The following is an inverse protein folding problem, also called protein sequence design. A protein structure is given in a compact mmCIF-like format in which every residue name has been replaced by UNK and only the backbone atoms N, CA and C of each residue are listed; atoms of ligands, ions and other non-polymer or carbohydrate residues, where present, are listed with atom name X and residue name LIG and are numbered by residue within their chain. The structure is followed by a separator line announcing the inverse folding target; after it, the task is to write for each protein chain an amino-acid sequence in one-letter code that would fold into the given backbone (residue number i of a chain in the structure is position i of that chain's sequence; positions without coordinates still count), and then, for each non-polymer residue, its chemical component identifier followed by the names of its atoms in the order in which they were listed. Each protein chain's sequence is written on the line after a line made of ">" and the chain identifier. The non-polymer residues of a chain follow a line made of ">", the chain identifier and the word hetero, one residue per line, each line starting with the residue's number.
data_IF_436590169726
#
_entry.id   IF_436590169726
#
_cell.length_a   1.000
_cell.length_b   1.000
_cell.length_c   1.000
_cell.angle_alpha   90.00
_cell.angle_beta   90.00
_cell.angle_gamma   90.00
#
_symmetry.space_group_name_H-M   'P 1'
#
loop_
_entity.id
_entity.type
_entity.pdbx_description
1 polymer ?
#
# COMPACT_ATOMS: atom_id res chain seq x y z
N UNK A 1 1.51 -25.74 -34.00
CA UNK A 1 2.48 -26.66 -35.05
C UNK A 1 3.57 -26.15 -35.21
N UNK A 2 4.61 -26.07 -34.80
CA UNK A 2 6.20 -25.57 -35.37
C UNK A 2 5.88 -26.11 -37.04
N UNK A 3 5.78 -25.06 -37.57
CA UNK A 3 5.56 -25.61 -39.06
C UNK A 3 7.27 -25.15 -39.80
N UNK A 4 8.13 -26.09 -39.98
CA UNK A 4 9.31 -26.29 -40.27
C UNK A 4 9.66 -27.34 -40.30
N UNK A 5 11.27 -27.47 -40.97
CA UNK A 5 12.32 -29.02 -41.14
C UNK A 5 13.14 -28.97 -39.61
N UNK A 6 12.96 -29.61 -38.60
CA UNK A 6 13.84 -29.91 -37.79
C UNK A 6 15.05 -29.63 -37.79
N UNK A 7 15.90 -28.71 -37.51
CA UNK A 7 17.36 -28.07 -37.69
C UNK A 7 17.90 -28.95 -36.60
N UNK A 8 18.62 -29.59 -36.98
CA UNK A 8 19.57 -30.71 -36.04
C UNK A 8 21.02 -30.13 -36.02
N UNK A 9 21.71 -30.63 -35.19
CA UNK A 9 23.20 -29.77 -34.46
C UNK A 9 23.99 -30.98 -35.24
N UNK A 10 25.69 -31.04 -35.24
CA UNK A 10 26.28 -31.66 -35.92
C UNK A 10 26.45 -33.45 -35.69
N UNK A 11 25.51 -33.29 -34.24
CA UNK A 11 25.36 -34.53 -33.87
C UNK A 11 23.63 -35.67 -33.64
N UNK A 12 23.10 -34.60 -34.44
CA UNK A 12 21.81 -35.05 -35.15
C UNK A 12 20.77 -34.29 -34.06
N UNK A 13 20.73 -33.50 -32.78
CA UNK A 13 20.23 -33.59 -31.72
C UNK A 13 19.34 -32.65 -32.67
N UNK A 14 18.28 -31.97 -32.02
CA UNK A 14 17.39 -30.45 -32.44
C UNK A 14 17.70 -29.71 -31.82
N UNK A 15 18.11 -28.44 -33.11
CA UNK A 15 18.91 -27.58 -32.62
C UNK A 15 17.45 -26.59 -31.73
N UNK A 16 17.37 -26.32 -30.20
CA UNK A 16 16.55 -25.66 -29.62
C UNK A 16 17.18 -24.00 -29.31
N UNK A 17 16.43 -23.33 -30.00
CA UNK A 17 16.75 -21.83 -30.31
C UNK A 17 16.18 -21.12 -29.15
N UNK A 18 16.54 -20.66 -27.83
CA UNK A 18 15.77 -20.44 -27.02
C UNK A 18 15.04 -19.29 -26.92
N UNK A 19 13.68 -18.85 -26.89
CA UNK A 19 12.94 -17.77 -27.26
C UNK A 19 13.34 -16.59 -26.12
N UNK A 20 12.97 -15.49 -26.58
CA UNK A 20 13.14 -14.41 -25.68
C UNK A 20 13.05 -14.35 -24.16
N UNK A 21 11.82 -15.17 -23.56
CA UNK A 21 11.75 -14.69 -22.41
C UNK A 21 12.05 -16.02 -21.54
N UNK A 22 12.63 -15.77 -20.67
CA UNK A 22 13.06 -17.18 -19.41
C UNK A 22 12.01 -17.20 -18.56
N UNK A 23 11.88 -18.79 -18.52
CA UNK A 23 11.19 -19.49 -17.34
C UNK A 23 9.70 -19.22 -17.87
N UNK A 24 9.73 -18.82 -19.16
CA UNK A 24 8.55 -19.40 -19.68
C UNK A 24 8.21 -20.19 -20.86
N UNK A 25 7.38 -21.04 -20.81
CA UNK A 25 6.67 -22.36 -21.55
C UNK A 25 5.51 -22.09 -22.52
N UNK A 26 5.34 -21.67 -23.74
CA UNK A 26 4.44 -21.30 -24.33
C UNK A 26 4.40 -22.03 -25.59
N UNK A 27 2.90 -22.33 -26.13
CA UNK A 27 2.78 -22.96 -27.48
C UNK A 27 0.99 -22.00 -27.95
N UNK A 28 0.99 -22.12 -29.45
CA UNK A 28 0.20 -21.43 -30.25
C UNK A 28 -0.60 -22.29 -29.77
N UNK A 29 -2.13 -22.01 -29.98
CA UNK A 29 -3.11 -22.95 -30.37
C UNK A 29 -4.37 -21.65 -30.64
N UNK A 30 -5.88 -22.71 -31.30
CA UNK A 30 -6.72 -21.77 -32.27
C UNK A 30 -8.34 -21.85 -31.57
N UNK A 31 -8.63 -20.67 -30.56
CA UNK A 31 -10.01 -21.07 -30.11
C UNK A 31 -11.09 -21.05 -30.61
N UNK A 32 -11.64 -22.18 -31.14
CA UNK A 32 -12.83 -21.78 -32.52
C UNK A 32 -14.21 -21.16 -31.64
N UNK A 33 -14.20 -21.57 -30.19
CA UNK A 33 -15.77 -20.67 -29.87
C UNK A 33 -15.50 -19.38 -30.32
N UNK A 34 -14.16 -18.38 -29.83
CA UNK A 34 -13.78 -16.88 -29.80
C UNK A 34 -13.62 -16.84 -31.30
N UNK A 35 -13.22 -17.87 -32.37
CA UNK A 35 -12.42 -17.18 -33.40
C UNK A 35 -10.92 -16.97 -33.72
N UNK A 36 -10.21 -16.74 -32.46
CA UNK A 36 -8.84 -16.37 -32.21
C UNK A 36 -8.26 -16.95 -31.94
N UNK A 37 -6.60 -16.67 -32.50
CA UNK A 37 -5.82 -17.10 -32.51
C UNK A 37 -4.99 -16.68 -31.16
N UNK A 38 -4.33 -17.99 -29.94
CA UNK A 38 -4.13 -17.66 -28.73
C UNK A 38 -2.66 -18.44 -28.75
N UNK A 39 -1.70 -17.65 -27.97
CA UNK A 39 -0.22 -17.72 -27.29
C UNK A 39 -0.86 -18.16 -25.56
N UNK A 40 -0.90 -19.52 -25.89
CA UNK A 40 -1.29 -20.39 -24.13
C UNK A 40 0.35 -20.23 -23.76
N UNK A 41 0.72 -19.61 -22.31
CA UNK A 41 1.97 -19.56 -22.04
C UNK A 41 1.80 -19.72 -20.64
N UNK A 42 2.72 -20.50 -19.79
CA UNK A 42 2.86 -21.19 -18.82
C UNK A 42 4.19 -20.09 -18.31
N UNK A 43 3.76 -19.13 -17.24
CA UNK A 43 4.99 -18.45 -16.52
C UNK A 43 5.47 -19.28 -15.21
N UNK A 44 6.89 -20.18 -15.60
CA UNK A 44 7.07 -20.95 -14.47
C UNK A 44 7.46 -20.36 -13.31
N UNK A 45 8.27 -19.24 -13.22
CA UNK A 45 8.66 -18.31 -12.61
C UNK A 45 8.83 -16.73 -12.59
N UNK A 46 7.86 -16.07 -11.85
CA UNK A 46 7.15 -14.43 -12.38
C UNK A 46 8.04 -13.53 -11.48
N UNK A 47 9.03 -14.13 -10.79
CA UNK A 47 10.07 -13.13 -10.31
C UNK A 47 11.58 -12.87 -11.61
N UNK A 48 10.94 -13.85 -12.52
CA UNK A 48 12.14 -13.97 -13.54
C UNK A 48 11.40 -12.94 -14.85
N UNK A 49 10.35 -13.85 -15.28
CA UNK A 49 9.71 -13.06 -16.27
C UNK A 49 8.21 -12.32 -15.88
N UNK A 50 7.87 -11.50 -15.60
CA UNK A 50 7.13 -10.44 -14.93
C UNK A 50 5.80 -11.16 -16.09
N UNK A 51 4.43 -10.74 -15.74
CA UNK A 51 3.16 -11.33 -16.57
C UNK A 51 3.39 -9.85 -17.77
N UNK A 52 3.48 -9.01 -17.14
CA UNK A 52 3.11 -7.44 -17.92
C UNK A 52 4.45 -7.75 -18.90
N UNK A 53 5.82 -8.22 -18.45
CA UNK A 53 6.94 -8.51 -19.60
C UNK A 53 6.47 -9.53 -20.85
N UNK A 54 5.77 -10.77 -19.91
CA UNK A 54 5.56 -11.82 -21.43
C UNK A 54 4.39 -11.12 -21.97
N UNK A 55 3.65 -9.98 -21.50
CA UNK A 55 2.68 -9.75 -22.29
C UNK A 55 2.77 -8.81 -23.34
N UNK A 56 3.99 -7.78 -22.93
CA UNK A 56 4.49 -6.98 -23.98
C UNK A 56 5.75 -7.10 -24.89
N UNK A 57 6.34 -8.47 -24.52
CA UNK A 57 7.16 -9.24 -25.62
C UNK A 57 6.04 -9.92 -26.75
N UNK A 58 4.72 -10.21 -26.70
CA UNK A 58 3.82 -10.77 -27.22
C UNK A 58 3.32 -9.65 -28.49
N UNK A 59 3.15 -8.77 -28.01
CA UNK A 59 2.61 -7.57 -28.39
C UNK A 59 4.03 -7.08 -29.31
N UNK A 60 4.84 -6.78 -29.03
CA UNK A 60 6.12 -6.49 -29.91
C UNK A 60 6.73 -7.76 -30.90
N UNK A 61 6.33 -8.96 -30.64
CA UNK A 61 6.19 -10.04 -31.29
C UNK A 61 5.20 -10.15 -32.63
N UNK A 62 4.11 -9.76 -32.25
CA UNK A 62 2.94 -9.58 -33.34
C UNK A 62 2.89 -8.66 -34.21
N UNK A 63 3.25 -7.13 -33.43
CA UNK A 63 3.47 -6.07 -34.35
C UNK A 63 4.38 -6.41 -35.15
N UNK A 64 5.63 -6.91 -34.81
CA UNK A 64 6.85 -7.37 -36.15
C UNK A 64 6.51 -8.07 -36.93
N UNK A 65 4.89 -9.13 -37.07
CA UNK A 65 4.73 -9.57 -37.79
C UNK A 65 3.44 -8.61 -38.76
N UNK A 66 2.93 -7.70 -38.59
CA UNK A 66 1.60 -6.98 -38.73
C UNK A 66 0.19 -7.62 -38.02
N UNK A 67 0.54 -8.38 -36.95
CA UNK A 67 -0.40 -8.84 -36.12
C UNK A 67 -1.19 -8.35 -34.74
N UNK A 68 -2.19 -7.75 -34.56
CA UNK A 68 -2.78 -6.79 -33.56
C UNK A 68 -3.02 -8.16 -32.54
N UNK A 69 -2.62 -7.74 -31.07
CA UNK A 69 -3.36 -8.31 -29.83
C UNK A 69 -4.04 -7.73 -29.21
N UNK A 70 -5.43 -8.82 -29.22
CA UNK A 70 -6.51 -8.12 -28.84
C UNK A 70 -7.02 -8.00 -27.58
N UNK A 71 -5.81 -8.74 -26.46
CA UNK A 71 -6.17 -8.70 -25.55
C UNK A 71 -5.40 -10.06 -24.53
N UNK A 72 -5.73 -10.34 -23.47
CA UNK A 72 -5.27 -11.42 -22.72
C UNK A 72 -6.27 -12.41 -21.67
N UNK A 73 -5.59 -13.19 -20.81
CA UNK A 73 -6.79 -13.95 -20.29
C UNK A 73 -5.80 -14.71 -18.90
N UNK A 74 -5.98 -14.48 -17.84
CA UNK A 74 -5.83 -14.77 -16.66
C UNK A 74 -6.24 -16.54 -16.40
N UNK A 75 -5.64 -17.30 -16.55
CA UNK A 75 -6.62 -18.70 -16.17
C UNK A 75 -5.70 -19.04 -14.68
N UNK A 76 -6.61 -19.39 -13.91
CA UNK A 76 -6.65 -19.45 -12.35
C UNK A 76 -6.21 -18.12 -11.54
N UNK A 77 -4.98 -18.14 -10.51
CA UNK A 77 -5.07 -17.00 -9.62
C UNK A 77 -3.45 -15.82 -9.83
N UNK A 78 -3.61 -15.06 -9.80
CA UNK A 78 -2.56 -14.15 -9.57
C UNK A 78 -2.01 -13.63 -7.83
N UNK A 79 -1.05 -13.61 -7.62
CA UNK A 79 -0.50 -12.90 -6.51
C UNK A 79 -0.75 -11.26 -7.02
N UNK A 80 -1.09 -10.21 -5.76
CA UNK A 80 -1.43 -9.02 -5.31
C UNK A 80 -0.27 -8.50 -6.18
N UNK A 81 0.93 -8.99 -5.71
CA UNK A 81 2.08 -7.66 -6.44
C UNK A 81 2.35 -8.20 -7.72
N UNK A 82 2.24 -9.17 -8.27
CA UNK A 82 2.37 -9.34 -9.73
C UNK A 82 1.44 -8.24 -10.22
N UNK A 83 0.26 -8.16 -9.83
CA UNK A 83 -0.69 -6.96 -10.50
C UNK A 83 -0.24 -5.73 -10.71
N UNK A 84 0.36 -5.55 -9.04
CA UNK A 84 0.58 -3.91 -8.35
C UNK A 84 1.96 -3.51 -9.53
N UNK A 85 2.74 -5.22 -9.74
CA UNK A 85 3.87 -4.44 -10.35
C UNK A 85 3.53 -3.94 -11.99
N UNK A 86 2.78 -4.62 -12.83
CA UNK A 86 1.98 -5.01 -14.13
C UNK A 86 1.42 -2.99 -13.97
N UNK A 87 0.71 -2.87 -13.12
CA UNK A 87 0.29 -1.61 -12.96
C UNK A 87 1.29 -0.36 -12.71
N UNK A 88 2.46 -0.73 -11.98
CA UNK A 88 3.05 0.40 -11.88
C UNK A 88 4.23 0.10 -13.49
N UNK A 89 4.40 -0.67 -13.95
CA UNK A 89 4.95 -1.02 -15.35
C UNK A 89 4.33 0.11 -16.31
N UNK A 90 3.05 -0.25 -16.47
CA UNK A 90 2.39 -0.05 -17.79
C UNK A 90 2.35 1.77 -16.83
N UNK A 91 2.16 2.46 -15.86
CA UNK A 91 2.18 3.71 -15.64
C UNK A 91 3.90 4.62 -16.08
N UNK A 92 4.73 3.82 -15.62
CA UNK A 92 5.77 3.91 -16.14
C UNK A 92 6.06 4.57 -17.41
N UNK A 93 5.42 3.53 -18.25
CA UNK A 93 5.40 3.83 -19.54
C UNK A 93 4.89 5.14 -20.35
N UNK A 94 3.92 5.51 -19.81
CA UNK A 94 2.65 6.24 -19.64
C UNK A 94 3.51 7.86 -19.04
N UNK A 95 4.59 7.56 -18.69
CA UNK A 95 5.39 8.97 -17.85
C UNK A 95 4.20 9.17 -16.66
N UNK A 96 3.82 8.39 -16.07
CA UNK A 96 2.49 8.43 -14.93
C UNK A 96 3.44 8.48 -13.59
N UNK A 97 2.79 9.29 -12.87
CA UNK A 97 3.20 8.85 -10.91
C UNK A 97 2.60 7.32 -10.97
N UNK A 98 3.58 6.63 -10.15
CA UNK A 98 3.06 5.13 -9.46
C UNK A 98 2.68 5.44 -8.25
N UNK A 99 2.82 6.07 -7.50
CA UNK A 99 2.19 6.91 -5.92
C UNK A 99 0.55 6.53 -6.04
N UNK A 100 0.20 6.36 -6.83
CA UNK A 100 -1.90 6.06 -7.35
C UNK A 100 -2.23 5.00 -6.33
N UNK A 101 -3.49 4.85 -5.54
CA UNK A 101 -4.02 3.59 -5.46
C UNK A 101 -3.95 2.07 -5.54
N UNK A 102 -4.05 1.14 -4.93
CA UNK A 102 -3.42 0.17 -5.12
C UNK A 102 -4.19 -0.49 -6.04
N UNK A 103 -6.28 -0.24 -5.85
CA UNK A 103 -7.20 -0.28 -6.72
C UNK A 103 -6.94 0.22 -8.44
N UNK A 104 -6.47 1.58 -8.56
CA UNK A 104 -5.79 2.02 -9.11
C UNK A 104 -4.83 0.99 -10.25
N UNK A 105 -3.62 0.69 -9.65
CA UNK A 105 -2.57 0.34 -10.08
C UNK A 105 -3.33 -1.18 -10.86
N UNK A 106 -4.15 -1.95 -10.19
CA UNK A 106 -5.15 -3.16 -10.72
C UNK A 106 -5.64 -2.89 -11.87
N UNK A 107 -5.88 -2.49 -11.33
CA UNK A 107 -7.09 -1.37 -12.87
C UNK A 107 -6.29 -1.32 -14.23
N UNK A 108 -5.06 -0.37 -13.64
CA UNK A 108 -4.33 -0.08 -15.38
C UNK A 108 -3.81 -1.31 -15.22
N UNK A 109 -3.29 -2.23 -14.87
CA UNK A 109 -2.71 -3.29 -15.05
C UNK A 109 -3.82 -4.51 -16.02
N UNK A 110 -5.02 -4.44 -15.41
CA UNK A 110 -5.90 -5.04 -15.93
C UNK A 110 -6.19 -4.44 -17.82
N UNK A 111 -6.59 -3.17 -17.58
CA UNK A 111 -6.75 -2.37 -19.03
C UNK A 111 -5.61 -2.69 -20.02
N UNK A 112 -4.47 -2.01 -19.38
CA UNK A 112 -3.01 -2.08 -19.94
C UNK A 112 -3.27 -4.13 -20.73
N UNK A 113 -2.91 -5.00 -19.74
CA UNK A 113 -3.36 -6.21 -20.56
C UNK A 113 -4.15 -6.61 -21.43
N UNK A 114 -5.21 -6.18 -21.35
CA UNK A 114 -6.91 -6.63 -21.67
C UNK A 114 -7.23 -8.04 -21.25
N UNK A 115 -6.74 -8.02 -19.86
CA UNK A 115 -7.81 -9.55 -19.03
C UNK A 115 -8.69 -9.41 -19.31
N UNK A 116 -9.68 -8.37 -19.03
CA UNK A 116 -11.30 -8.44 -19.26
C UNK A 116 -11.65 -8.23 -20.57
N UNK A 117 -11.00 -8.99 -21.35
CA UNK A 117 -11.31 -8.64 -23.38
C UNK A 117 -12.28 -9.65 -23.57
N UNK A 118 -11.93 -11.05 -22.96
CA UNK A 118 -12.62 -12.42 -23.23
C UNK A 118 -13.82 -12.29 -22.27
N UNK A 119 -13.67 -12.18 -20.96
CA UNK A 119 -15.03 -11.61 -20.28
C UNK A 119 -14.41 -11.29 -19.08
N UNK A 120 -15.45 -10.91 -18.58
CA UNK A 120 -14.89 -9.78 -16.96
C UNK A 120 -13.88 -10.38 -15.76
N UNK A 121 -13.22 -9.32 -15.58
CA UNK A 121 -11.67 -9.45 -14.59
C UNK A 121 -12.78 -9.14 -13.36
N UNK A 122 -12.78 -9.95 -12.31
CA UNK A 122 -13.27 -9.55 -11.28
C UNK A 122 -11.86 -9.79 -9.96
N UNK A 123 -11.25 -8.65 -9.55
CA UNK A 123 -10.27 -9.10 -8.52
C UNK A 123 -9.99 -9.83 -7.45
N UNK A 124 -11.28 -9.71 -6.77
CA UNK A 124 -11.61 -10.42 -5.41
C UNK A 124 -11.21 -11.87 -5.48
N UNK A 125 -11.93 -12.22 -7.16
CA UNK A 125 -11.92 -13.78 -7.48
C UNK A 125 -10.38 -14.44 -8.43
N UNK A 126 -9.75 -13.42 -8.49
CA UNK A 126 -8.29 -13.85 -9.20
C UNK A 126 -6.97 -13.65 -8.52
N UNK A 127 -7.36 -12.60 -7.47
CA UNK A 127 -6.11 -12.24 -6.64
C UNK A 127 -5.97 -12.97 -5.68
N UNK A 128 -4.85 -13.86 -5.32
CA UNK A 128 -4.92 -14.76 -3.89
C UNK A 128 -5.50 -14.08 -2.76
N UNK A 129 -4.27 -12.99 -2.44
CA UNK A 129 -4.46 -12.32 -1.13
C UNK A 129 -5.95 -11.62 -1.19
N UNK A 130 -6.66 -11.19 -2.28
CA UNK A 130 -8.49 -10.98 -1.65
C UNK A 130 -8.97 -12.23 -1.79
N UNK A 131 -8.55 -13.22 -2.05
CA UNK A 131 -9.64 -14.71 -1.47
C UNK A 131 -8.85 -15.15 -0.53
N UNK A 132 -8.00 -15.19 0.35
CA UNK A 132 -7.49 -14.72 1.75
C UNK A 132 -8.14 -13.57 2.45
N UNK A 133 -8.43 -12.75 2.41
CA UNK A 133 -8.60 -12.29 3.24
C UNK A 133 -10.07 -12.31 3.82
N UNK A 134 -9.73 -12.23 5.37
CA UNK A 134 -10.88 -12.10 6.10
C UNK A 134 -11.70 -11.57 5.67
N UNK A 135 -13.15 -11.65 6.00
CA UNK A 135 -14.12 -10.90 5.90
C UNK A 135 -14.58 -10.28 7.45
N UNK A 136 -13.96 -9.88 8.08
CA UNK A 136 -13.80 -9.35 9.46
C UNK A 136 -13.96 -8.01 9.32
N UNK A 137 -15.30 -7.47 9.70
CA UNK A 137 -15.32 -6.04 10.01
C UNK A 137 -14.18 -4.92 10.21
N UNK A 138 -13.67 -4.33 9.20
CA UNK A 138 -12.55 -3.09 9.71
C UNK A 138 -13.43 -2.11 9.83
N UNK A 139 -12.95 -1.35 10.74
CA UNK A 139 -13.01 -0.08 11.04
C UNK A 139 -12.79 0.74 9.39
N UNK A 140 -11.71 0.81 8.75
CA UNK A 140 -11.79 1.53 7.62
C UNK A 140 -12.57 1.21 6.29
N UNK A 141 -13.22 0.12 6.71
CA UNK A 141 -14.04 -0.14 5.15
C UNK A 141 -15.48 0.55 6.22
N UNK A 142 -15.56 1.05 6.84
CA UNK A 142 -16.89 1.97 7.01
C UNK A 142 -16.75 2.99 6.38
N UNK A 143 -17.84 3.63 5.88
CA UNK A 143 -18.54 5.49 5.55
C UNK A 143 -17.82 6.31 6.67
N UNK A 144 -17.61 7.48 6.04
CA UNK A 144 -16.64 8.33 7.01
C UNK A 144 -18.15 8.74 8.11
N UNK A 145 -19.20 8.79 7.50
CA UNK A 145 -20.21 9.22 8.44
C UNK A 145 -20.76 7.97 9.46
N UNK A 146 -20.61 6.25 9.13
CA UNK A 146 -20.30 5.19 10.00
C UNK A 146 -19.81 5.32 11.10
N UNK A 147 -18.35 5.55 10.51
CA UNK A 147 -16.88 5.49 11.12
C UNK A 147 -17.25 6.41 12.28
N UNK A 148 -17.69 7.74 12.35
CA UNK A 148 -17.56 9.19 13.22
C UNK A 148 -19.44 8.55 13.76
N UNK A 149 -20.21 7.84 13.46
CA UNK A 149 -21.22 7.79 14.75
C UNK A 149 -20.84 6.26 15.57
N UNK A 150 -19.96 5.49 15.60
CA UNK A 150 -19.50 4.17 15.47
C UNK A 150 -18.43 5.32 17.04
N UNK A 151 -17.85 6.40 16.43
CA UNK A 151 -16.80 6.61 17.34
C UNK A 151 -17.86 7.09 18.53
N UNK A 152 -18.85 8.33 18.12
CA UNK A 152 -19.56 8.58 18.89
C UNK A 152 -20.52 7.96 19.81
N UNK A 153 -20.48 6.75 19.83
CA UNK A 153 -21.68 6.03 20.68
C UNK A 153 -20.76 5.19 21.96
N UNK A 154 -21.32 4.48 22.70
CA UNK A 154 -20.92 3.95 23.72
C UNK A 154 -20.15 2.27 23.54
N UNK A 155 -19.74 2.46 22.03
CA UNK A 155 -19.14 1.16 22.00
C UNK A 155 -17.44 1.53 22.40
N UNK A 156 -16.79 1.08 22.86
CA UNK A 156 -15.16 0.76 23.31
C UNK A 156 -14.00 0.95 22.53
N UNK A 157 -14.66 1.23 20.75
CA UNK A 157 -13.68 1.08 19.64
C UNK A 157 -14.48 1.20 18.29
N UNK A 158 -14.14 2.60 17.87
CA UNK A 158 -13.06 2.90 17.63
C UNK A 158 -12.44 3.93 18.87
N UNK A 159 -11.62 4.04 19.31
CA UNK A 159 -11.08 4.91 20.05
C UNK A 159 -10.12 5.73 19.91
N UNK A 160 -9.34 6.94 20.77
CA UNK A 160 -8.29 7.82 20.35
C UNK A 160 -7.24 7.37 19.99
N UNK A 161 -7.13 6.73 19.84
CA UNK A 161 -5.92 6.03 19.29
C UNK A 161 -6.16 5.43 17.49
N UNK A 162 -6.99 4.76 17.04
CA UNK A 162 -7.52 4.66 15.84
C UNK A 162 -8.12 5.87 15.27
N UNK A 163 -8.68 6.63 15.98
CA UNK A 163 -8.98 8.44 15.43
C UNK A 163 -7.56 8.86 15.08
N UNK A 164 -6.39 8.66 15.70
CA UNK A 164 -5.21 9.14 15.41
C UNK A 164 -4.23 9.03 14.41
N UNK A 165 -4.62 7.34 14.44
CA UNK A 165 -4.00 7.10 13.22
C UNK A 165 -4.76 7.41 11.88
N UNK A 166 -5.56 7.30 11.94
CA UNK A 166 -6.69 7.98 10.58
C UNK A 166 -6.65 9.50 10.09
N UNK A 167 -6.24 10.41 11.49
CA UNK A 167 -5.96 11.40 10.96
C UNK A 167 -4.68 11.54 10.66
N UNK A 168 -3.99 11.08 10.87
CA UNK A 168 -2.26 10.83 10.20
C UNK A 168 -2.56 10.21 8.58
N UNK A 169 -3.40 9.02 8.22
CA UNK A 169 -4.04 8.89 6.83
C UNK A 169 -4.47 9.72 5.79
N UNK A 170 -4.83 10.86 6.73
CA UNK A 170 -5.93 12.21 6.09
C UNK A 170 -4.34 13.00 5.88
N UNK A 171 -3.46 13.08 6.88
CA UNK A 171 -2.22 14.16 6.90
C UNK A 171 -1.33 14.04 5.66
N UNK A 172 -0.99 12.72 5.66
CA UNK A 172 -0.07 12.22 4.74
C UNK A 172 -0.62 11.60 3.28
N UNK A 173 -2.18 11.65 3.02
CA UNK A 173 -3.04 11.64 1.61
C UNK A 173 -2.97 12.67 1.21
N UNK A 174 -2.99 14.35 1.88
CA UNK A 174 -2.99 15.59 1.28
C UNK A 174 -1.88 15.47 0.58
N UNK A 175 -0.34 15.37 1.68
CA UNK A 175 0.82 15.06 0.99
C UNK A 175 1.25 14.46 -0.44
N UNK A 176 0.91 13.48 -0.40
CA UNK A 176 0.75 12.34 -1.29
C UNK A 176 -0.41 12.91 -2.98
N UNK A 177 -1.26 13.50 -2.49
CA UNK A 177 -2.44 14.57 -3.69
C UNK A 177 -1.26 15.31 -4.22
N UNK A 178 -0.91 16.23 -3.14
CA UNK A 178 0.23 17.56 -3.59
C UNK A 178 1.17 16.55 -4.65
N UNK A 179 2.29 15.86 -4.07
CA UNK A 179 2.80 15.04 -4.99
C UNK A 179 2.08 15.03 -6.80
N UNK A 180 1.34 14.06 -6.53
CA UNK A 180 0.12 13.68 -7.64
C UNK A 180 -0.13 14.90 -8.78
N UNK A 181 -0.35 15.85 -8.10
CA UNK A 181 -0.67 16.75 -8.71
C UNK A 181 0.45 17.46 -9.20
N UNK A 182 1.40 17.50 -8.61
CA UNK A 182 2.68 18.24 -9.01
C UNK A 182 3.38 17.64 -10.19
N UNK A 183 3.03 15.96 -10.51
CA UNK A 183 3.88 15.03 -11.17
C UNK A 183 2.96 15.05 -12.65
N UNK A 184 1.46 15.96 -12.84
CA UNK A 184 1.37 16.29 -13.85
C UNK A 184 1.08 17.62 -13.78
N UNK A 185 1.81 18.31 -13.47
CA UNK A 185 1.47 19.68 -13.69
C UNK A 185 1.99 20.27 -15.06
N UNK A 186 1.40 20.73 -15.94
CA UNK A 186 2.20 21.50 -17.56
C UNK A 186 3.26 21.96 -17.14
N UNK A 187 4.47 21.64 -18.04
CA UNK A 187 5.29 22.20 -17.75
C UNK A 187 6.70 21.89 -16.54
N UNK A 188 6.16 20.90 -16.01
CA UNK A 188 7.12 20.31 -15.08
C UNK A 188 7.16 18.76 -15.73
N UNK A 189 6.69 18.68 -16.91
CA UNK A 189 6.95 17.18 -17.82
C UNK A 189 8.23 16.11 -17.53
N UNK A 190 9.61 16.91 -17.05
CA UNK A 190 10.71 16.11 -16.92
C UNK A 190 10.94 16.02 -15.78
N UNK A 191 10.04 16.01 -14.54
CA UNK A 191 10.20 15.97 -13.16
C UNK A 191 8.96 15.10 -12.63
N UNK A 192 8.38 14.29 -13.26
CA UNK A 192 6.98 13.41 -13.33
C UNK A 192 7.81 12.27 -12.08
N UNK A 193 9.02 11.99 -12.18
CA UNK A 193 9.61 10.75 -11.72
C UNK A 193 9.73 11.20 -10.37
N UNK A 194 10.61 12.58 -9.95
CA UNK A 194 10.45 13.19 -8.76
C UNK A 194 9.45 13.02 -8.15
N UNK A 195 8.49 13.45 -8.34
CA UNK A 195 6.99 13.57 -7.58
C UNK A 195 6.34 12.38 -7.26
N UNK A 196 7.00 11.88 -8.50
CA UNK A 196 6.09 9.91 -8.14
C UNK A 196 6.93 9.59 -7.14
N UNK A 197 8.09 9.30 -6.93
CA UNK A 197 8.91 9.31 -5.82
C UNK A 197 7.90 9.13 -4.64
N UNK A 198 7.98 11.00 -3.92
CA UNK A 198 7.43 11.09 -3.10
C UNK A 198 5.92 10.50 -3.05
N UNK A 199 5.28 10.42 -3.77
CA UNK A 199 3.62 10.23 -3.77
C UNK A 199 4.04 8.47 -3.37
N UNK A 200 4.49 7.85 -3.84
CA UNK A 200 4.88 6.21 -3.36
C UNK A 200 4.93 6.15 -2.10
N UNK A 201 6.40 7.49 -1.49
CA UNK A 201 6.45 7.19 -0.26
C UNK A 201 5.37 7.54 1.11
N UNK A 202 4.78 8.53 0.13
CA UNK A 202 2.92 9.10 0.84
C UNK A 202 2.25 7.72 1.02
N UNK A 203 2.12 7.12 -0.08
CA UNK A 203 1.30 5.61 -0.05
C UNK A 203 1.89 4.98 0.71
N UNK A 204 2.92 4.41 0.94
CA UNK A 204 3.88 3.48 2.02
C UNK A 204 3.31 4.23 3.17
N UNK A 205 4.10 5.09 4.00
CA UNK A 205 3.05 5.65 5.28
C UNK A 205 1.47 5.75 5.37
N UNK A 206 0.37 6.28 4.55
CA UNK A 206 -1.13 6.04 4.24
C UNK A 206 -1.04 4.45 4.41
N UNK A 207 -0.97 3.52 4.12
CA UNK A 207 -1.27 2.17 3.92
C UNK A 207 -0.89 1.60 5.37
N UNK A 208 0.17 2.04 6.13
CA UNK A 208 0.95 1.79 7.46
C UNK A 208 -0.25 2.19 8.33
N UNK A 209 -0.57 3.40 8.28
CA UNK A 209 -1.35 4.11 9.04
C UNK A 209 -3.05 3.38 9.28
N UNK A 210 -3.26 3.25 8.08
CA UNK A 210 -4.62 2.59 7.29
C UNK A 210 -4.75 1.00 8.43
N UNK A 211 -3.64 0.25 8.23
CA UNK A 211 -3.50 -1.19 9.25
C UNK A 211 -3.49 -0.65 10.59
N UNK A 212 -2.95 0.48 11.23
CA UNK A 212 -2.74 0.45 12.81
C UNK A 212 -4.20 1.27 13.11
N UNK A 213 -5.01 1.74 12.34
CA UNK A 213 -6.52 2.03 12.91
C UNK A 213 -7.15 0.53 13.19
N UNK A 214 -7.19 -0.44 12.50
CA UNK A 214 -7.66 -1.48 12.45
C UNK A 214 -7.03 -1.79 14.20
N UNK A 215 -5.52 -2.13 13.86
CA UNK A 215 -4.84 -2.65 14.95
C UNK A 215 -4.79 -1.84 16.31
N UNK A 216 -5.14 -1.39 16.24
CA UNK A 216 -5.67 -0.28 17.61
C UNK A 216 -6.64 -0.90 18.64
N UNK A 217 -8.02 -1.09 17.67
CA UNK A 217 -9.01 -1.58 17.92
C UNK A 217 -8.45 -3.41 18.51
N UNK A 218 -8.07 -3.73 17.53
CA UNK A 218 -7.23 -5.20 18.12
C UNK A 218 -6.35 -5.62 18.87
N UNK A 219 -5.74 -4.68 19.15
CA UNK A 219 -4.70 -4.39 20.42
C UNK A 219 -5.39 -3.97 21.94
N UNK A 220 -6.67 -3.33 21.66
CA UNK A 220 -7.35 -3.17 23.19
C UNK A 220 -8.57 -4.82 23.24
N UNK A 221 -8.55 -5.53 22.14
CA UNK A 221 -9.25 -6.61 22.55
C UNK A 221 -8.26 -7.44 22.57
N UNK A 222 -6.99 -7.63 22.52
CA UNK A 222 -6.28 -9.07 22.95
C UNK A 222 -5.91 -8.29 24.49
N UNK A 223 -6.62 -7.38 24.90
CA UNK A 223 -6.28 -6.91 26.44
C UNK A 223 -7.76 -7.30 27.16
N UNK A 224 -8.84 -7.42 26.35
CA UNK A 224 -10.07 -7.96 27.19
C UNK A 224 -9.71 -9.27 26.99
N UNK A 225 -9.43 -10.09 25.55
CA UNK A 225 -9.14 -11.54 26.21
C UNK A 225 -8.25 -11.89 26.93
N UNK A 226 -7.53 -11.26 27.28
CA UNK A 226 -6.10 -11.72 28.19
C UNK A 226 -6.73 -11.54 29.46
N UNK A 227 -8.10 -10.49 30.13
CA UNK A 227 -8.55 -10.22 31.49
C UNK A 227 -9.66 -11.20 31.33
N UNK A 228 -9.76 -11.83 30.26
CA UNK A 228 -11.00 -13.24 30.02
C UNK A 228 -10.56 -14.33 30.55
N UNK A 229 -8.87 -14.77 30.38
CA UNK A 229 -8.50 -16.30 31.04
C UNK A 229 -8.89 -16.64 32.48
N UNK A 230 -8.98 -17.92 32.44
CA UNK A 230 -9.22 -18.21 33.58
C UNK A 230 -8.02 -18.16 34.79
N UNK A 231 -8.40 -17.70 36.17
CA UNK A 231 -7.60 -17.79 37.10
C UNK A 231 -7.68 -18.34 38.52
N UNK A 232 -7.85 -19.76 38.39
CA UNK A 232 -8.24 -20.88 39.46
C UNK A 232 -7.17 -21.59 40.29
N UNK A 233 -6.22 -21.80 39.18
CA UNK A 233 -4.56 -22.54 39.28
C UNK A 233 -3.77 -21.42 38.90
N UNK A 234 -2.84 -21.56 39.63
CA UNK A 234 -1.36 -21.14 39.75
C UNK A 234 -1.05 -20.94 38.15
N UNK A 235 -0.73 -21.83 37.84
CA UNK A 235 -0.18 -22.29 36.14
C UNK A 235 -1.46 -21.04 35.32
N UNK A 236 -2.85 -21.12 35.76
CA UNK A 236 -3.45 -20.26 35.02
C UNK A 236 -3.16 -18.53 35.49
N UNK A 237 -3.03 -18.56 36.74
CA UNK A 237 -2.79 -17.58 37.69
C UNK A 237 -1.61 -16.98 36.12
N UNK A 238 -0.28 -17.33 36.24
CA UNK A 238 0.83 -17.20 35.67
C UNK A 238 0.54 -16.82 33.96
N UNK A 239 0.07 -17.57 33.50
CA UNK A 239 -0.37 -17.33 32.34
C UNK A 239 -0.88 -16.38 31.76
N UNK A 240 -2.09 -16.25 32.51
CA UNK A 240 -3.31 -15.14 32.47
C UNK A 240 -2.19 -13.70 32.74
N UNK A 241 -1.52 -13.17 34.29
CA UNK A 241 -0.44 -12.55 34.22
C UNK A 241 0.35 -11.85 33.27
N UNK A 242 1.30 -13.19 32.47
CA UNK A 242 1.98 -12.63 31.24
C UNK A 242 1.27 -12.40 30.02
N UNK A 243 0.02 -13.19 29.83
CA UNK A 243 -1.05 -12.77 28.56
C UNK A 243 -1.21 -10.91 28.65
N UNK A 244 -1.42 -10.71 29.80
CA UNK A 244 -1.91 -9.18 29.81
C UNK A 244 -0.55 -8.08 30.01
N UNK A 245 0.16 -8.75 30.49
CA UNK A 245 1.53 -8.21 30.53
C UNK A 245 1.99 -7.78 28.90
N UNK A 246 1.95 -9.03 28.23
CA UNK A 246 2.32 -8.98 26.90
C UNK A 246 1.04 -8.36 25.92
N UNK A 247 -0.53 -8.21 26.39
CA UNK A 247 -0.96 -7.20 25.73
C UNK A 247 -0.85 -6.25 25.66
N UNK A 248 -0.55 -5.42 26.83
CA UNK A 248 0.03 -4.25 27.41
C UNK A 248 1.24 -3.63 27.06
N UNK A 249 1.98 -4.07 26.47
CA UNK A 249 3.02 -3.70 25.60
C UNK A 249 1.95 -3.88 24.43
N UNK A 250 1.96 -4.74 23.60
CA UNK A 250 1.58 -4.83 22.36
C UNK A 250 0.58 -3.45 22.32
N UNK A 251 -0.04 -2.96 23.35
CA UNK A 251 -1.49 -1.86 22.93
C UNK A 251 -0.37 -0.53 23.36
N UNK A 252 0.88 -0.57 23.86
CA UNK A 252 0.95 0.63 24.00
C UNK A 252 2.32 0.70 22.45
N UNK A 253 2.77 -0.15 22.29
CA UNK A 253 3.59 0.10 21.13
C UNK A 253 2.63 0.43 19.94
N UNK A 254 1.54 -0.06 19.81
CA UNK A 254 0.60 0.35 18.51
C UNK A 254 0.74 2.02 18.32
N UNK A 255 0.08 2.80 19.34
CA UNK A 255 0.30 4.49 19.22
C UNK A 255 1.48 4.80 19.05
N UNK A 256 2.28 4.00 19.39
CA UNK A 256 3.68 4.77 19.31
C UNK A 256 4.23 4.14 17.95
N UNK A 257 3.83 3.64 17.37
CA UNK A 257 3.94 2.92 15.58
C UNK A 257 3.78 4.19 15.04
N UNK A 258 2.04 4.48 15.03
CA UNK A 258 1.48 5.93 14.88
C UNK A 258 2.46 6.93 14.68
N UNK A 259 2.58 7.10 16.12
CA UNK A 259 3.86 8.28 15.98
C UNK A 259 4.74 8.46 15.20
N UNK A 260 5.28 7.09 14.99
CA UNK A 260 6.70 7.32 14.24
C UNK A 260 6.71 7.27 12.59
N UNK A 261 5.14 6.83 12.33
CA UNK A 261 4.71 7.00 10.24
C UNK A 261 4.28 8.22 10.61
N UNK A 262 3.40 8.80 11.13
CA UNK A 262 2.78 10.42 11.15
C UNK A 262 3.98 11.03 11.61
N UNK A 263 4.90 11.20 11.89
CA UNK A 263 6.32 11.87 11.79
C UNK A 263 6.88 12.09 10.79
N UNK A 264 7.26 10.08 10.37
CA UNK A 264 7.93 10.02 8.84
C UNK A 264 7.07 10.44 7.80
N UNK A 265 5.90 10.77 7.79
CA UNK A 265 4.93 11.17 6.84
C UNK A 265 5.10 12.79 6.80
N UNK A 266 6.27 13.54 7.62
CA UNK A 266 6.15 15.07 7.27
C UNK A 266 7.29 15.56 6.17
N UNK A 267 8.08 14.39 6.26
CA UNK A 267 9.01 14.75 5.00
C UNK A 267 8.59 14.35 3.36
N UNK A 268 7.48 13.86 3.20
CA UNK A 268 6.58 14.11 1.88
C UNK A 268 5.77 15.25 2.41
N UNK A 269 5.09 15.62 3.07
CA UNK A 269 4.33 16.91 3.74
C UNK A 269 5.14 17.86 3.35
N UNK A 270 6.15 18.25 4.10
CA UNK A 270 7.61 19.06 3.57
C UNK A 270 8.42 19.16 2.20
N UNK A 271 8.43 18.14 1.69
CA UNK A 271 8.91 18.52 0.08
C UNK A 271 7.57 18.93 -0.50
N UNK A 272 6.54 18.33 -0.27
CA UNK A 272 5.59 18.83 -0.95
C UNK A 272 5.04 20.70 -1.05
N UNK A 273 5.87 20.92 0.79
CA UNK A 273 5.38 22.36 0.78
C UNK A 273 6.63 23.13 0.43
N UNK A 274 7.42 22.71 -0.57
CA UNK A 274 8.56 23.64 -0.99
C UNK A 274 8.87 23.45 -2.13
N UNK A 275 8.69 22.28 -2.94
CA UNK A 275 8.74 21.96 -4.43
C UNK A 275 7.57 21.87 -4.68
N UNK A 276 6.53 21.26 -4.61
CA UNK A 276 5.25 20.78 -4.92
C UNK A 276 4.18 21.99 -5.52
N UNK A 277 3.08 22.02 -6.18
CA UNK A 277 2.28 22.22 -7.15
C UNK A 277 2.21 23.60 -6.08
N UNK A 278 2.59 24.99 -6.01
CA UNK A 278 2.25 26.21 -5.71
C UNK A 278 0.75 26.46 -5.66
N UNK A 279 -0.18 25.67 -6.28
CA UNK A 279 -1.59 26.12 -6.23
C UNK A 279 -2.25 25.12 -5.39
N UNK A 280 -1.52 24.11 -4.79
CA UNK A 280 -1.57 23.19 -3.73
C UNK A 280 -1.10 23.43 -2.22
N UNK A 281 -0.24 24.38 -1.81
CA UNK A 281 0.61 24.58 -0.92
C UNK A 281 -0.45 24.51 0.76
N UNK A 282 -1.81 25.15 0.48
CA UNK A 282 -2.75 24.81 1.33
C UNK A 282 -2.65 23.51 1.96
N UNK A 283 -2.99 22.76 0.85
CA UNK A 283 -3.40 21.52 1.12
C UNK A 283 -2.05 21.10 2.01
N UNK A 284 -0.77 21.08 1.77
CA UNK A 284 0.26 20.70 2.76
C UNK A 284 0.48 21.12 3.82
N UNK A 285 -0.34 22.42 4.18
CA UNK A 285 0.03 22.72 5.64
C UNK A 285 -1.20 22.18 6.20
N UNK A 286 -2.81 21.77 5.77
CA UNK A 286 -3.33 21.22 6.39
C UNK A 286 -2.75 19.83 6.40
N UNK A 287 -2.00 19.18 5.78
CA UNK A 287 -1.32 17.65 6.14
C UNK A 287 -0.51 17.93 7.15
N UNK A 288 0.34 18.79 7.90
CA UNK A 288 1.11 18.84 8.40
C UNK A 288 0.58 19.22 9.69
N UNK A 289 -0.68 20.05 9.91
CA UNK A 289 -1.47 20.09 10.97
C UNK A 289 -1.79 18.48 11.33
N UNK A 290 -2.89 17.94 10.72
CA UNK A 290 -3.56 16.31 10.38
C UNK A 290 -2.02 15.43 11.03
N UNK A 291 -1.11 15.52 10.74
CA UNK A 291 0.56 14.94 10.82
C UNK A 291 0.91 15.27 12.53
N UNK A 292 0.68 16.35 12.76
CA UNK A 292 0.87 16.50 14.16
C UNK A 292 -0.02 16.07 15.17
N UNK A 293 -1.41 16.45 15.18
CA UNK A 293 -2.95 16.13 15.48
C UNK A 293 -2.61 14.46 15.62
N UNK A 294 -1.80 13.86 14.61
CA UNK A 294 -1.85 12.22 14.98
C UNK A 294 -0.92 11.67 15.38
N UNK A 295 0.03 12.67 15.99
CA UNK A 295 1.97 12.67 16.71
C UNK A 295 1.23 12.66 17.79
N UNK A 296 0.37 14.09 18.26
CA UNK A 296 0.11 14.21 19.70
C UNK A 296 -0.96 13.37 20.39
N UNK A 297 -2.45 13.04 19.50
CA UNK A 297 -3.26 12.36 19.98
C UNK A 297 -3.05 10.39 20.29
N UNK A 298 -1.93 10.07 19.55
CA UNK A 298 -0.82 8.84 19.82
C UNK A 298 -0.09 8.83 21.06
N UNK A 299 0.31 9.99 20.73
CA UNK A 299 1.12 10.48 22.22
C UNK A 299 0.42 10.19 23.58
N UNK A 300 -1.06 10.83 23.70
CA UNK A 300 -2.22 10.69 24.74
C UNK A 300 -2.18 9.14 25.17
N UNK A 301 -2.39 8.21 24.05
CA UNK A 301 -2.32 6.96 24.37
C UNK A 301 -1.36 6.02 24.79
N UNK A 302 -0.33 6.74 23.87
CA UNK A 302 1.19 5.86 24.82
C UNK A 302 1.22 6.04 26.28
N UNK A 303 0.82 7.23 27.21
CA UNK A 303 1.34 8.18 28.05
C UNK A 303 -0.29 6.97 28.85
N UNK A 304 -1.13 6.88 28.72
CA UNK A 304 -2.21 5.94 29.08
C UNK A 304 -2.00 4.65 29.55
N UNK A 305 -1.42 4.02 28.35
CA UNK A 305 -0.95 2.44 28.25
C UNK A 305 0.12 2.72 29.27
N UNK A 306 1.37 3.18 29.52
CA UNK A 306 2.34 3.46 30.33
C UNK A 306 2.08 3.14 31.68
N UNK A 307 0.89 3.44 31.87
CA UNK A 307 0.33 3.61 33.72
C UNK A 307 0.18 1.89 33.72
N UNK A 308 -0.67 1.23 33.15
CA UNK A 308 -0.81 -0.32 33.08
C UNK A 308 0.66 -1.05 32.67
N UNK A 309 1.29 -0.82 32.85
CA UNK A 309 2.70 -2.12 32.45
C UNK A 309 3.71 -2.13 33.33
N UNK A 310 3.94 -3.17 34.04
CA UNK A 310 4.78 -3.61 35.08
C UNK A 310 6.37 -3.43 35.08
N UNK A 311 6.40 -3.88 33.43
CA UNK A 311 7.77 -3.78 33.35
C UNK A 311 8.26 -2.17 32.81
N UNK A 312 8.42 -1.18 34.34
CA UNK A 312 9.05 -0.02 33.74
C UNK A 312 10.04 0.73 32.67
N UNK A 313 11.11 -0.41 32.86
CA UNK A 313 12.34 -0.37 31.80
C UNK A 313 11.66 -0.08 30.30
N UNK A 314 10.29 -0.80 29.89
CA UNK A 314 10.61 -1.10 28.42
C UNK A 314 9.35 0.41 28.59
N UNK A 315 8.33 0.42 29.75
CA UNK A 315 7.71 1.60 29.29
C UNK A 315 8.23 3.12 29.49
N UNK A 316 9.58 3.45 30.15
CA UNK A 316 10.06 4.30 29.94
C UNK A 316 11.21 4.73 29.14
N UNK A 317 11.68 3.83 28.11
CA UNK A 317 12.35 3.88 27.25
C UNK A 317 11.32 3.75 26.03
N UNK A 318 10.41 3.46 25.73
CA UNK A 318 9.33 4.12 25.18
C UNK A 318 8.85 5.43 25.02
N UNK A 319 8.40 5.59 26.30
CA UNK A 319 8.05 7.25 27.29
C UNK A 319 8.93 8.12 26.59
N UNK A 320 10.58 7.93 26.93
CA UNK A 320 11.59 8.77 26.19
C UNK A 320 11.55 9.38 24.83
N UNK A 321 11.02 7.63 23.85
CA UNK A 321 11.31 8.25 22.53
C UNK A 321 10.33 8.56 21.68
N UNK A 322 9.02 8.37 22.80
CA UNK A 322 7.57 9.00 22.18
C UNK A 322 8.03 10.56 22.71
N UNK A 323 8.63 10.89 23.49
CA UNK A 323 8.62 12.35 23.87
C UNK A 323 9.43 13.09 22.80
N UNK A 324 10.01 12.45 21.93
CA UNK A 324 11.80 13.00 21.23
C UNK A 324 10.33 13.10 20.13
N UNK A 325 9.78 12.07 19.71
CA UNK A 325 9.08 12.32 18.23
C UNK A 325 8.28 12.90 18.43
N UNK A 326 6.75 13.61 19.39
CA UNK A 326 6.51 14.83 20.07
C UNK A 326 6.88 15.80 19.83
N UNK A 327 7.96 16.34 20.00
CA UNK A 327 8.78 17.02 19.91
C UNK A 327 9.04 17.43 18.54
N UNK A 328 9.98 16.32 17.77
CA UNK A 328 10.44 16.54 16.01
C UNK A 328 8.76 17.19 15.99
N UNK A 329 7.78 16.18 15.85
CA UNK A 329 6.66 16.55 15.26
C UNK A 329 6.11 18.12 14.78
N UNK A 330 6.53 19.12 16.42
CA UNK A 330 6.10 20.38 16.72
C UNK A 330 6.83 21.18 15.54
N UNK A 331 8.31 20.67 15.77
CA UNK A 331 9.29 21.65 14.72
C UNK A 331 8.86 21.75 13.89
N UNK A 332 8.66 20.32 13.40
CA UNK A 332 8.66 20.04 11.65
C UNK A 332 7.47 20.89 11.09
N UNK A 333 6.22 20.73 11.99
CA UNK A 333 4.83 21.32 11.60
C UNK A 333 5.07 22.96 11.67
N UNK A 334 5.61 23.39 12.30
CA UNK A 334 5.86 25.06 12.74
C UNK A 334 6.63 25.50 11.40
N UNK A 335 8.03 24.26 10.91
CA UNK A 335 8.81 24.73 9.64
C UNK A 335 7.84 24.95 8.48
N UNK A 336 7.02 23.86 8.47
CA UNK A 336 6.09 23.66 6.88
C UNK A 336 4.84 24.74 6.85
N UNK A 337 4.55 25.10 8.29
CA UNK A 337 3.51 26.09 7.98
C UNK A 337 4.22 27.54 7.87
N UNK A 338 5.26 27.74 8.44
CA UNK A 338 6.26 29.32 8.26
C UNK A 338 6.24 29.21 6.63
N UNK A 339 6.95 27.67 5.90
CA UNK A 339 6.98 27.70 4.58
C UNK A 339 6.05 28.20 3.66
N UNK A 340 4.52 27.42 4.59
CA UNK A 340 3.45 27.42 3.57
C UNK A 340 2.90 29.31 3.29
N UNK A 341 2.88 29.83 4.63
CA UNK A 341 2.64 30.87 4.73
C UNK A 341 3.62 32.17 4.20
N UNK A 342 4.53 31.69 4.19
CA UNK A 342 5.54 32.74 3.07
C UNK A 342 5.15 32.71 1.66
N UNK A 343 4.99 31.31 1.06
CA UNK A 343 4.09 31.21 0.01
C UNK A 343 3.09 31.83 -0.28
N UNK A 344 2.04 32.10 0.29
CA UNK A 344 0.67 32.22 0.46
C UNK A 344 0.39 33.96 0.43
N UNK A 345 1.24 34.46 0.84
CA UNK A 345 1.75 35.85 1.07
C UNK A 345 2.37 36.11 -0.36
N UNK A 346 3.22 35.26 -0.92
CA UNK A 346 3.61 35.67 -2.74
C UNK A 346 2.82 35.45 -3.53
N UNK A 347 1.58 34.75 -3.36
CA UNK A 347 0.09 34.99 -4.52
C UNK A 347 -0.42 36.04 -4.79
#
# INVERSE_FOLDING_TARGET
>A
PITGKIVKDEKGNPVMIPGTLKSVKAIGWFIEEYGVAQISMNLTNISITPVHVAFDEVCKKAAERGIRVTGSELVGLIPLKAMLDAGKYFLLKQQRSVGVDNDELIKIAIKSMGLDDLKPFNPRERIIEFLLEDHTKKLVDMTLTAFANETASESPAPGGGSIAAYVGVLGVSLGTMVANLSAHKRGWDDRWEEFSAWAEKGQKYKYELLHLVDEDTSAFNKIMDAFGLPKKTEEEKQLRAETIQNASKYAMEIPFRVMQTALNSFEVIKAMSETGNPNSVSDAGVGALCALTAVEGAWLNVKINASGIEDKVFANDLLEKAAEIAQKAKEMRDEIIQTVDKKIAAL
#
